data_IF_093080979391
#
_entry.id   IF_093080979391
#
_cell.length_a   1.000
_cell.length_b   1.000
_cell.length_c   1.000
_cell.angle_alpha   90.00
_cell.angle_beta   90.00
_cell.angle_gamma   90.00
#
_symmetry.space_group_name_H-M   'P 1'
#
loop_
_entity.id
_entity.type
_entity.pdbx_description
1 polymer ?
#
# COMPACT_ATOMS: atom_id res chain seq x y z
N UNK A 1 -25.59 -13.97 -2.61
CA UNK A 1 -24.40 -12.80 -1.69
C UNK A 1 -25.68 -11.80 -2.21
N UNK A 2 -25.31 -11.19 -0.54
CA UNK A 2 -25.69 -9.59 -1.03
C UNK A 2 -24.62 -8.56 -1.50
N UNK A 3 -24.56 -7.90 -2.09
CA UNK A 3 -23.75 -7.06 -3.01
C UNK A 3 -23.00 -6.43 -1.98
N UNK A 4 -21.72 -6.26 -1.65
CA UNK A 4 -20.69 -5.12 -0.83
C UNK A 4 -19.87 -4.27 -1.62
N UNK A 5 -20.22 -3.07 -1.29
CA UNK A 5 -19.21 -1.70 -1.98
C UNK A 5 -17.93 -2.19 -1.53
N UNK A 6 -17.26 -2.23 -2.39
CA UNK A 6 -15.86 -2.42 -1.96
C UNK A 6 -15.00 -0.63 -3.20
N UNK A 7 -14.21 -0.26 -2.13
CA UNK A 7 -13.74 0.71 -2.75
C UNK A 7 -12.59 0.43 -3.73
N UNK A 8 -11.77 -0.85 -3.43
CA UNK A 8 -10.67 -1.25 -4.26
C UNK A 8 -10.19 -2.58 -4.19
N UNK A 9 -9.67 -3.33 -4.83
CA UNK A 9 -8.98 -4.73 -4.70
C UNK A 9 -7.72 -4.50 -4.88
N UNK A 10 -7.11 -4.96 -3.54
CA UNK A 10 -5.65 -5.17 -3.33
C UNK A 10 -5.08 -6.63 -3.84
N UNK A 11 -4.27 -6.61 -4.70
CA UNK A 11 -3.42 -7.98 -5.23
C UNK A 11 -2.54 -8.41 -4.43
N UNK A 12 -2.14 -9.24 -3.80
CA UNK A 12 -0.87 -9.58 -2.72
C UNK A 12 0.12 -10.24 -3.86
N UNK A 13 0.90 -9.29 -4.20
CA UNK A 13 2.35 -10.24 -5.31
C UNK A 13 2.55 -11.69 -4.71
N UNK A 14 3.26 -12.69 -5.75
CA UNK A 14 3.43 -14.00 -4.97
C UNK A 14 4.60 -13.94 -4.68
N UNK A 15 5.15 -14.18 -3.98
CA UNK A 15 6.64 -14.47 -3.35
C UNK A 15 7.23 -15.54 -2.59
N UNK A 16 8.65 -15.83 -2.47
CA UNK A 16 8.89 -16.45 -0.80
C UNK A 16 9.14 -15.90 0.00
N UNK A 17 9.95 -14.89 0.17
CA UNK A 17 10.34 -14.10 0.99
C UNK A 17 10.62 -12.76 0.59
N UNK A 18 10.01 -11.67 1.70
CA UNK A 18 10.72 -9.99 1.13
C UNK A 18 11.88 -9.62 0.96
N UNK A 19 12.39 -9.02 -0.01
CA UNK A 19 13.74 -8.40 -0.04
C UNK A 19 14.07 -7.84 1.23
N UNK A 20 13.00 -7.22 1.79
CA UNK A 20 13.03 -6.14 3.38
C UNK A 20 12.85 -6.97 4.36
N UNK A 21 13.30 -6.01 5.63
CA UNK A 21 12.61 -6.95 6.82
C UNK A 21 12.19 -6.09 7.83
N UNK A 22 11.04 -5.29 7.23
CA UNK A 22 10.67 -4.18 8.45
C UNK A 22 10.31 -4.40 9.75
N UNK A 23 10.80 -3.41 10.64
CA UNK A 23 10.85 -3.60 11.75
C UNK A 23 9.36 -3.89 12.48
N UNK A 24 8.65 -3.45 11.78
CA UNK A 24 6.91 -3.11 11.77
C UNK A 24 6.38 -3.77 10.83
N UNK A 25 6.43 -4.65 9.94
CA UNK A 25 6.31 -5.66 9.11
C UNK A 25 4.82 -6.43 9.61
N UNK A 26 3.68 -6.33 9.14
CA UNK A 26 2.07 -7.16 9.43
C UNK A 26 2.39 -8.32 8.85
N UNK A 27 2.78 -8.49 7.68
CA UNK A 27 3.20 -9.65 7.23
C UNK A 27 4.24 -10.76 8.10
N UNK A 28 4.96 -9.93 9.02
CA UNK A 28 5.48 -10.87 9.90
C UNK A 28 5.02 -11.21 11.05
N UNK A 29 4.01 -10.33 11.17
CA UNK A 29 3.15 -11.03 12.86
C UNK A 29 2.17 -11.77 12.26
N UNK A 30 1.92 -12.32 11.16
CA UNK A 30 1.22 -13.15 10.92
C UNK A 30 1.84 -14.23 10.06
N UNK A 31 3.21 -14.80 10.30
CA UNK A 31 3.86 -15.21 10.22
C UNK A 31 3.67 -16.85 9.55
N UNK A 32 2.49 -17.37 10.86
CA UNK A 32 2.44 -18.47 10.67
C UNK A 32 1.08 -19.31 10.11
N UNK A 33 0.66 -18.00 9.95
CA UNK A 33 -0.87 -18.47 9.20
C UNK A 33 -0.41 -18.18 7.70
N UNK A 34 0.25 -17.09 7.06
CA UNK A 34 0.51 -16.64 5.57
C UNK A 34 1.81 -17.47 4.92
N UNK A 35 2.93 -18.06 5.95
CA UNK A 35 4.12 -18.42 5.09
C UNK A 35 3.31 -20.04 4.51
N UNK A 36 2.60 -20.80 5.15
CA UNK A 36 2.32 -22.00 4.84
C UNK A 36 1.10 -22.05 3.42
N UNK A 37 0.10 -21.15 2.86
CA UNK A 37 -0.28 -20.30 2.29
C UNK A 37 0.26 -20.40 0.77
N UNK A 38 1.28 -19.15 1.09
CA UNK A 38 1.82 -18.45 0.22
C UNK A 38 2.78 -19.76 -0.24
N UNK A 39 3.61 -20.60 0.25
CA UNK A 39 4.63 -21.55 0.05
C UNK A 39 4.00 -22.90 -0.76
N UNK A 40 2.63 -23.29 -0.38
CA UNK A 40 1.99 -24.11 -1.45
C UNK A 40 1.53 -23.32 -2.85
N UNK A 41 1.27 -22.46 -3.12
CA UNK A 41 0.70 -22.40 -4.28
C UNK A 41 1.98 -21.65 -5.16
N UNK A 42 2.82 -21.00 -4.46
CA UNK A 42 3.89 -19.90 -5.96
C UNK A 42 4.48 -20.24 -6.52
N UNK A 43 4.56 -21.33 -6.65
CA UNK A 43 4.86 -22.13 -7.70
C UNK A 43 4.24 -22.33 -8.88
N UNK A 44 2.85 -22.63 -8.58
CA UNK A 44 1.84 -22.14 -9.42
C UNK A 44 1.02 -21.23 -9.88
N UNK A 45 1.16 -20.10 -9.24
CA UNK A 45 0.20 -19.77 -9.44
C UNK A 45 -0.42 -19.33 -11.35
N UNK A 46 0.33 -19.30 -11.82
CA UNK A 46 -0.13 -19.23 -13.16
C UNK A 46 -1.18 -20.20 -13.55
N UNK A 47 -1.05 -21.56 -13.02
CA UNK A 47 -2.19 -22.79 -12.94
C UNK A 47 -3.71 -22.13 -12.68
N UNK A 48 -4.25 -21.20 -11.74
CA UNK A 48 -4.95 -20.59 -11.28
C UNK A 48 -5.50 -19.02 -11.53
N UNK A 49 -5.07 -18.97 -12.53
CA UNK A 49 -5.39 -17.47 -13.98
C UNK A 49 -6.99 -17.26 -13.98
N UNK A 50 -7.59 -18.57 -13.77
CA UNK A 50 -9.38 -18.35 -14.19
C UNK A 50 -9.78 -17.88 -12.68
N UNK A 51 -9.18 -18.83 -11.89
CA UNK A 51 -9.78 -17.98 -10.24
C UNK A 51 -9.44 -16.69 -10.19
N UNK A 52 -7.98 -15.92 -10.12
CA UNK A 52 -7.68 -14.52 -10.57
C UNK A 52 -8.92 -13.78 -11.15
N UNK A 53 -9.22 -14.11 -12.21
CA UNK A 53 -10.21 -13.49 -13.04
C UNK A 53 -11.60 -13.88 -12.64
N UNK A 54 -11.63 -14.52 -11.89
CA UNK A 54 -13.40 -14.87 -11.26
C UNK A 54 -13.39 -13.86 -10.19
N UNK A 55 -11.97 -13.67 -9.36
CA UNK A 55 -12.27 -12.68 -8.35
C UNK A 55 -12.02 -11.26 -8.61
N UNK A 56 -11.70 -10.60 -9.20
CA UNK A 56 -11.10 -9.40 -10.44
C UNK A 56 -12.58 -9.50 -11.12
N UNK A 57 -13.46 -10.28 -11.67
CA UNK A 57 -14.94 -9.95 -11.98
C UNK A 57 -15.41 -9.82 -10.52
N UNK A 58 -15.56 -9.99 -9.71
CA UNK A 58 -16.27 -9.97 -8.51
C UNK A 58 -16.21 -9.02 -7.74
N UNK A 59 -14.81 -8.52 -7.63
CA UNK A 59 -14.58 -7.21 -7.16
C UNK A 59 -15.11 -5.72 -7.59
N UNK A 60 -15.13 -5.94 -9.59
CA UNK A 60 -15.74 -5.54 -10.53
C UNK A 60 -17.49 -5.00 -10.02
N UNK A 61 -18.06 -6.25 -10.11
CA UNK A 61 -19.51 -6.41 -9.93
C UNK A 61 -19.87 -6.08 -8.54
N UNK A 62 -18.92 -5.71 -7.35
CA UNK A 62 -18.63 -5.03 -6.26
C UNK A 62 -18.28 -3.50 -6.08
N UNK A 63 -18.32 -2.66 -6.86
CA UNK A 63 -17.95 -1.49 -7.27
C UNK A 63 -16.31 -1.04 -7.32
N UNK A 64 -15.67 -2.06 -6.93
CA UNK A 64 -14.09 -1.57 -6.75
C UNK A 64 -13.29 -1.56 -8.08
N UNK A 65 -13.11 -0.10 -8.08
CA UNK A 65 -12.65 0.67 -8.97
C UNK A 65 -11.08 0.88 -9.06
N UNK A 66 -10.74 0.53 -7.72
CA UNK A 66 -9.16 0.72 -8.15
C UNK A 66 -8.27 -0.49 -8.00
N UNK A 67 -7.16 -0.98 -8.50
CA UNK A 67 -6.63 -2.12 -8.37
C UNK A 67 -5.28 -1.37 -7.39
N UNK A 68 -5.05 -2.04 -6.19
CA UNK A 68 -3.66 -1.77 -5.23
C UNK A 68 -3.05 -3.26 -5.43
N UNK A 69 -1.94 -2.54 -5.63
CA UNK A 69 -0.58 -3.87 -6.25
C UNK A 69 0.10 -3.97 -4.83
N UNK A 70 -0.11 -4.32 -4.17
CA UNK A 70 0.63 -4.77 -2.77
C UNK A 70 1.02 -6.26 -2.65
N UNK A 71 1.08 -6.60 -1.09
CA UNK A 71 1.91 -7.93 -0.68
C UNK A 71 2.25 -8.25 0.56
N UNK A 72 2.92 -9.34 1.34
CA UNK A 72 3.14 -9.71 2.46
C UNK A 72 5.14 -9.61 1.67
N UNK A 73 5.49 -9.78 0.77
CA UNK A 73 6.68 -9.36 0.04
C UNK A 73 6.46 -8.04 -0.61
N UNK A 74 7.69 -7.24 -1.14
CA UNK A 74 8.25 -6.13 -1.82
C UNK A 74 7.63 -6.37 -3.46
N UNK A 75 6.39 -5.62 -3.83
CA UNK A 75 5.83 -5.98 -5.04
C UNK A 75 6.69 -6.71 -6.62
N UNK A 76 7.94 -4.89 -6.23
CA UNK A 76 8.53 -4.94 -7.45
C UNK A 76 9.83 -6.56 -7.74
N UNK A 77 9.65 -7.26 -6.64
CA UNK A 77 10.25 -8.85 -7.02
C UNK A 77 9.93 -9.96 -7.83
N UNK A 78 8.51 -9.60 -7.60
CA UNK A 78 8.07 -10.61 -9.12
C UNK A 78 7.17 -9.97 -10.43
N UNK A 79 8.51 -9.25 -10.83
CA UNK A 79 8.05 -8.66 -12.40
C UNK A 79 7.12 -9.80 -13.21
N UNK A 80 7.29 -10.87 -13.35
CA UNK A 80 6.67 -11.55 -14.31
C UNK A 80 5.23 -11.76 -13.55
N UNK A 81 4.88 -11.79 -12.04
CA UNK A 81 3.22 -11.91 -11.95
C UNK A 81 2.53 -10.27 -12.21
N UNK A 82 3.37 -9.32 -12.26
CA UNK A 82 2.99 -8.15 -12.73
C UNK A 82 2.91 -8.19 -14.14
N UNK A 83 3.39 -8.27 -14.97
CA UNK A 83 3.08 -8.51 -16.33
C UNK A 83 1.98 -9.15 -16.44
N UNK A 84 1.78 -10.70 -15.98
CA UNK A 84 0.61 -11.40 -16.03
C UNK A 84 -0.74 -10.61 -15.09
N UNK A 85 -0.54 -9.96 -14.48
CA UNK A 85 -1.66 -9.08 -13.64
C UNK A 85 -2.35 -7.95 -14.84
N UNK A 86 -1.35 -7.74 -15.43
CA UNK A 86 -1.61 -6.55 -16.59
C UNK A 86 -2.16 -7.10 -18.04
N UNK A 87 -1.72 -8.36 -18.56
CA UNK A 87 -2.51 -9.20 -19.00
C UNK A 87 -4.05 -9.09 -19.22
N UNK A 88 -4.35 -9.89 -17.59
CA UNK A 88 -5.57 -10.26 -17.15
C UNK A 88 -6.19 -8.91 -17.20
N UNK A 89 -5.88 -7.97 -16.68
CA UNK A 89 -6.98 -6.84 -16.03
C UNK A 89 -6.99 -5.91 -17.86
N UNK A 90 -6.07 -6.10 -18.41
CA UNK A 90 -6.12 -5.16 -19.95
C UNK A 90 -6.90 -6.29 -20.60
N UNK A 91 -6.52 -7.24 -21.04
CA UNK A 91 -7.19 -8.10 -21.92
C UNK A 91 -8.02 -9.01 -21.79
N UNK A 92 -8.12 -9.87 -20.49
CA UNK A 92 -9.04 -10.83 -20.24
C UNK A 92 -10.66 -10.66 -19.70
N UNK A 93 -9.99 -9.84 -18.66
CA UNK A 93 -10.94 -9.08 -17.78
C UNK A 93 -11.95 -8.91 -18.69
N UNK A 94 -11.98 -7.57 -19.61
CA UNK A 94 -13.09 -7.35 -20.65
C UNK A 94 -13.51 -8.35 -21.36
N UNK A 95 -12.95 -9.14 -22.00
CA UNK A 95 -13.51 -10.75 -22.12
C UNK A 95 -14.86 -11.52 -21.81
N UNK A 96 -15.10 -11.32 -20.35
CA UNK A 96 -15.36 -11.35 -19.22
C UNK A 96 -17.12 -10.70 -19.06
N UNK A 97 -16.85 -9.51 -19.66
CA UNK A 97 -18.04 -8.45 -19.48
C UNK A 97 -17.88 -7.13 -18.54
N UNK A 98 -16.48 -7.09 -17.96
CA UNK A 98 -16.29 -6.53 -17.00
C UNK A 98 -15.29 -5.22 -17.38
N UNK A 99 -15.55 -3.80 -17.07
CA UNK A 99 -14.10 -2.68 -17.81
C UNK A 99 -12.99 -2.91 -16.72
N UNK A 100 -11.59 -2.84 -17.16
CA UNK A 100 -10.58 -2.99 -16.74
C UNK A 100 -10.10 -1.73 -15.54
N UNK A 101 -9.50 -2.48 -14.76
CA UNK A 101 -9.11 -1.23 -13.86
C UNK A 101 -8.07 -0.46 -13.81
N UNK A 102 -8.59 1.16 -14.20
CA UNK A 102 -7.70 2.16 -15.31
C UNK A 102 -7.25 2.73 -14.35
N UNK A 103 -7.55 2.24 -12.70
CA UNK A 103 -6.26 3.48 -11.44
C UNK A 103 -6.02 2.32 -11.27
N UNK A 104 -4.12 2.43 -11.45
CA UNK A 104 -3.57 1.18 -10.68
C UNK A 104 -2.59 1.56 -9.80
N UNK A 105 -2.80 1.31 -8.64
CA UNK A 105 -2.09 1.63 -7.74
C UNK A 105 -0.73 0.77 -6.89
N UNK A 106 0.44 0.99 -7.35
CA UNK A 106 1.47 -0.23 -6.51
C UNK A 106 2.37 0.68 -5.47
N UNK A 107 2.15 0.17 -4.41
CA UNK A 107 2.75 -0.01 -2.94
C UNK A 107 3.69 -0.41 -2.67
N UNK A 108 5.13 -0.08 -2.46
CA UNK A 108 6.41 0.30 -2.72
C UNK A 108 6.89 0.19 -1.25
N UNK A 109 8.50 -0.10 -1.07
CA UNK A 109 9.41 0.51 -0.47
C UNK A 109 10.61 0.88 -1.09
N UNK A 110 10.37 1.08 -2.51
CA UNK A 110 11.06 1.79 -3.50
C UNK A 110 12.47 0.92 -3.69
N UNK A 111 12.74 -0.05 -3.24
CA UNK A 111 13.87 -1.29 -3.56
C UNK A 111 13.48 -1.99 -5.13
N UNK A 112 14.52 -2.09 -5.79
CA UNK A 112 14.36 -2.50 -7.17
C UNK A 112 13.76 -1.13 -8.26
N UNK A 113 13.35 -0.12 -7.63
CA UNK A 113 12.85 0.79 -8.56
C UNK A 113 13.90 1.63 -9.47
N UNK A 114 13.89 1.53 -10.28
CA UNK A 114 14.70 2.03 -11.25
C UNK A 114 14.47 2.43 -12.57
N UNK A 115 14.97 3.39 -13.20
CA UNK A 115 14.30 3.93 -14.65
C UNK A 115 13.67 2.87 -15.57
N UNK A 116 14.29 1.72 -15.95
CA UNK A 116 13.73 0.28 -16.44
C UNK A 116 12.42 0.35 -16.23
N UNK A 117 12.78 0.22 -14.59
CA UNK A 117 11.21 -0.71 -13.94
C UNK A 117 9.90 0.50 -13.76
N UNK A 118 10.36 1.76 -13.82
CA UNK A 118 9.52 2.64 -14.11
C UNK A 118 9.23 2.60 -14.99
N UNK A 119 9.86 2.83 -16.35
CA UNK A 119 9.32 2.56 -17.68
C UNK A 119 7.93 1.15 -18.16
N UNK A 120 8.83 -0.10 -17.70
CA UNK A 120 7.43 -1.22 -17.43
C UNK A 120 6.22 -1.15 -16.71
N UNK A 121 6.61 -0.31 -15.44
CA UNK A 121 5.37 -0.41 -14.78
C UNK A 121 4.68 0.83 -15.38
N UNK A 122 4.91 1.83 -16.05
CA UNK A 122 3.68 2.91 -16.66
C UNK A 122 3.67 2.63 -17.81
N UNK A 123 4.30 1.68 -18.85
CA UNK A 123 3.66 1.17 -20.18
C UNK A 123 2.97 0.08 -20.33
N UNK A 124 3.32 -1.26 -19.75
CA UNK A 124 2.96 -2.74 -19.47
C UNK A 124 1.91 -2.45 -18.84
N UNK A 125 2.21 -2.15 -17.05
CA UNK A 125 1.46 -2.88 -15.83
C UNK A 125 0.32 -1.32 -16.32
N UNK A 126 0.54 -0.58 -16.35
CA UNK A 126 0.04 0.60 -16.31
C UNK A 126 -0.37 1.74 -14.89
N UNK A 127 0.62 1.43 -13.92
CA UNK A 127 0.38 1.74 -12.95
C UNK A 127 0.24 3.25 -12.93
N UNK A 128 -0.96 4.12 -12.67
CA UNK A 128 -0.97 5.32 -12.12
C UNK A 128 -0.40 5.79 -11.09
N UNK A 129 -0.21 5.30 -9.88
CA UNK A 129 0.18 6.11 -8.57
C UNK A 129 1.11 4.84 -7.95
N UNK A 130 1.94 5.63 -7.27
CA UNK A 130 3.21 4.78 -7.15
C UNK A 130 3.22 5.59 -5.12
N UNK A 131 2.83 4.68 -4.76
CA UNK A 131 3.01 4.69 -3.15
C UNK A 131 3.82 4.21 -2.52
N UNK A 132 5.16 5.15 -2.31
CA UNK A 132 6.36 4.64 -1.42
C UNK A 132 6.11 5.12 -0.15
N UNK A 133 6.19 3.91 0.18
CA UNK A 133 6.28 3.69 2.06
C UNK A 133 7.50 3.84 2.61
N UNK A 134 7.39 5.24 3.26
CA UNK A 134 8.77 5.46 4.02
C UNK A 134 8.44 5.44 5.46
N UNK A 135 9.65 5.24 6.58
CA UNK A 135 9.53 5.01 7.87
C UNK A 135 10.89 6.48 8.29
N UNK A 136 11.42 7.05 7.35
CA UNK A 136 12.01 8.36 7.68
C UNK A 136 12.39 8.95 6.28
N UNK A 137 12.39 10.08 6.70
CA UNK A 137 13.11 11.44 6.14
C UNK A 137 14.67 10.51 5.46
N UNK A 138 14.90 10.42 6.41
CA UNK A 138 16.70 10.22 6.04
C UNK A 138 17.20 9.17 5.44
N UNK A 139 17.35 8.78 4.68
CA UNK A 139 18.17 7.38 3.73
C UNK A 139 18.48 6.38 4.78
N UNK A 140 19.65 6.54 5.38
CA UNK A 140 19.96 5.57 6.60
C UNK A 140 18.91 4.80 7.43
N UNK A 141 18.62 6.42 8.15
CA UNK A 141 17.22 5.50 8.59
C UNK A 141 16.46 5.12 8.45
N UNK A 142 15.35 5.43 7.21
CA UNK A 142 14.65 4.52 6.24
C UNK A 142 14.86 3.01 6.03
N UNK A 143 16.08 2.84 5.75
CA UNK A 143 16.96 1.84 5.53
C UNK A 143 16.94 0.48 6.34
N UNK A 144 17.40 1.19 7.80
CA UNK A 144 17.82 0.53 8.60
C UNK A 144 16.25 0.23 9.09
N UNK A 145 14.49 0.80 9.38
CA UNK A 145 13.72 0.91 10.13
C UNK A 145 13.24 -0.12 9.17
N UNK A 146 13.44 -0.09 8.14
CA UNK A 146 12.70 -0.90 6.68
C UNK A 146 13.29 -2.41 6.15
N UNK A 147 14.70 -2.11 6.89
CA UNK A 147 15.43 -3.53 6.82
C UNK A 147 16.11 -3.81 5.51
N UNK A 148 16.22 -2.62 4.87
CA UNK A 148 16.63 -2.78 3.40
C UNK A 148 18.51 -2.79 3.63
N UNK A 149 18.58 -4.38 3.07
CA UNK A 149 19.89 -4.41 3.12
C UNK A 149 20.91 -3.97 2.48
N UNK A 150 22.39 -3.00 2.68
CA UNK A 150 23.12 -1.75 1.88
C UNK A 150 23.16 -2.31 0.57
N UNK A 151 23.82 -3.10 0.06
CA UNK A 151 23.12 -3.85 -1.88
C UNK A 151 21.95 -3.34 -2.34
N UNK A 152 21.15 -3.04 -1.48
CA UNK A 152 19.71 -2.37 -1.69
C UNK A 152 19.21 -1.02 -1.29
N UNK A 153 20.14 -0.88 -0.99
CA UNK A 153 20.19 0.77 -0.45
C UNK A 153 19.59 1.83 -1.10
N UNK A 154 18.18 2.69 -0.97
CA UNK A 154 17.26 3.32 -1.86
C UNK A 154 18.43 5.11 -1.38
N UNK A 155 18.56 5.98 -2.16
CA UNK A 155 18.31 7.56 -1.87
C UNK A 155 16.51 7.73 -2.48
N UNK A 156 16.37 8.11 -1.17
CA UNK A 156 14.33 8.77 -1.41
C UNK A 156 14.24 9.92 -2.43
N UNK A 157 15.37 10.76 -2.75
CA UNK A 157 14.71 11.71 -3.21
C UNK A 157 15.31 11.22 -4.92
N UNK A 158 15.83 10.09 -5.50
CA UNK A 158 16.16 9.62 -6.21
C UNK A 158 14.90 8.81 -7.30
N UNK A 159 14.52 7.88 -6.34
CA UNK A 159 13.23 7.36 -6.43
C UNK A 159 12.13 8.45 -6.66
N UNK A 160 11.89 9.11 -5.52
CA UNK A 160 10.80 10.13 -6.30
C UNK A 160 11.24 11.18 -7.24
N UNK A 161 12.10 11.55 -7.31
CA UNK A 161 12.18 11.52 -9.19
C UNK A 161 12.20 11.05 -10.22
N UNK A 162 12.50 9.41 -10.32
CA UNK A 162 12.43 8.85 -11.18
C UNK A 162 10.92 8.62 -11.31
N UNK A 163 9.89 8.39 -10.17
CA UNK A 163 8.38 8.68 -10.21
C UNK A 163 8.16 9.71 -10.91
N UNK A 164 8.41 11.02 -10.90
CA UNK A 164 8.10 12.45 -11.37
C UNK A 164 8.25 12.24 -13.05
N UNK A 165 9.80 12.03 -13.63
CA UNK A 165 10.06 11.56 -14.50
C UNK A 165 9.40 10.70 -15.46
N UNK A 166 8.68 9.78 -14.87
CA UNK A 166 7.79 8.92 -15.68
C UNK A 166 6.69 9.00 -15.15
N UNK A 167 6.02 10.21 -14.94
CA UNK A 167 4.39 10.93 -14.75
C UNK A 167 3.58 9.91 -14.21
N UNK A 168 4.15 9.23 -12.48
CA UNK A 168 3.56 8.71 -11.74
C UNK A 168 2.97 9.79 -10.88
N UNK A 169 1.49 9.95 -10.36
CA UNK A 169 0.88 10.36 -9.12
C UNK A 169 2.08 9.50 -7.75
N UNK A 170 2.74 10.28 -7.59
CA UNK A 170 3.54 10.37 -6.22
C UNK A 170 2.69 10.59 -5.10
N UNK A 171 2.37 8.92 -4.17
CA UNK A 171 2.33 8.89 -2.63
C UNK A 171 3.11 8.51 -1.66
N UNK A 172 3.52 9.65 -0.67
CA UNK A 172 4.33 9.25 -0.23
C UNK A 172 3.42 8.83 1.36
N UNK A 173 3.82 7.59 1.73
CA UNK A 173 2.70 6.66 2.54
C UNK A 173 3.90 6.62 4.05
N UNK A 174 3.70 7.49 4.99
CA UNK A 174 4.41 7.78 5.71
C UNK A 174 4.29 6.94 7.23
N UNK A 175 4.71 5.65 7.40
CA UNK A 175 4.65 4.78 8.71
C UNK A 175 5.04 6.00 9.66
N UNK A 176 4.08 6.26 10.56
CA UNK A 176 4.58 7.00 12.03
C UNK A 176 4.96 6.30 13.14
N UNK A 177 6.39 7.07 12.77
CA UNK A 177 7.19 6.30 14.29
C UNK A 177 8.00 7.64 14.63
N UNK A 178 9.06 7.17 15.50
CA UNK A 178 9.82 8.72 16.07
C UNK A 178 10.81 9.51 15.04
N UNK A 179 11.35 8.53 14.25
CA UNK A 179 12.46 8.71 13.34
C UNK A 179 12.09 9.38 11.84
N UNK A 180 10.65 9.37 11.84
CA UNK A 180 10.08 9.54 10.81
C UNK A 180 9.97 11.14 11.36
N UNK A 181 9.32 11.91 12.63
CA UNK A 181 9.43 12.77 13.43
C UNK A 181 10.50 13.20 13.03
N UNK A 182 11.48 12.82 13.45
CA UNK A 182 12.62 13.71 13.54
C UNK A 182 13.02 13.96 12.77
N UNK A 183 13.34 13.54 11.78
CA UNK A 183 14.05 13.50 10.52
C UNK A 183 13.87 14.99 9.93
N UNK A 184 12.96 15.47 10.26
CA UNK A 184 11.84 16.83 9.69
C UNK A 184 11.45 17.90 11.13
N UNK A 185 12.93 17.64 11.77
CA UNK A 185 12.65 18.36 13.27
C UNK A 185 11.54 18.72 14.42
N UNK A 186 10.59 17.24 14.17
CA UNK A 186 10.07 16.85 15.18
C UNK A 186 8.58 17.91 14.84
N UNK A 187 8.22 18.44 13.62
CA UNK A 187 7.05 19.54 13.60
C UNK A 187 6.40 18.52 12.23
N UNK A 188 4.86 18.77 12.32
CA UNK A 188 4.10 18.50 11.37
C UNK A 188 4.23 19.36 10.22
N UNK A 189 4.69 20.61 10.48
CA UNK A 189 5.14 21.51 8.78
C UNK A 189 5.93 20.47 8.48
N UNK A 190 7.14 20.19 8.79
CA UNK A 190 8.19 19.74 8.42
C UNK A 190 7.72 18.87 7.68
N UNK A 191 6.77 18.06 8.57
CA UNK A 191 6.45 16.68 6.99
C UNK A 191 6.09 16.74 5.67
N UNK A 192 5.00 18.06 6.05
CA UNK A 192 4.24 18.38 4.72
C UNK A 192 5.34 19.28 3.46
N UNK A 193 6.71 20.23 4.46
CA UNK A 193 7.54 20.95 3.55
C UNK A 193 7.94 19.42 3.29
N UNK A 194 8.96 18.44 3.59
CA UNK A 194 9.57 17.52 3.22
C UNK A 194 9.08 16.93 1.98
N UNK A 195 7.97 16.12 2.49
CA UNK A 195 7.02 15.63 1.09
C UNK A 195 6.66 16.98 -0.30
N UNK A 196 6.27 18.02 -0.09
CA UNK A 196 6.45 18.78 -1.39
C UNK A 196 7.34 19.46 -1.52
N UNK A 197 8.27 19.28 -1.35
CA UNK A 197 10.24 19.27 -1.80
C UNK A 197 10.77 17.88 -2.68
N UNK A 198 9.93 16.82 -2.36
CA UNK A 198 10.10 15.66 -3.22
C UNK A 198 9.17 15.30 -4.08
N UNK A 199 8.55 16.07 -3.95
CA UNK A 199 7.61 16.39 -5.61
C UNK A 199 6.10 15.34 -4.77
N UNK A 200 5.94 15.08 -3.53
CA UNK A 200 4.62 14.47 -4.19
C UNK A 200 3.65 15.11 -4.17
N UNK A 201 2.69 13.83 -4.51
CA UNK A 201 1.11 14.87 -5.39
C UNK A 201 -0.10 14.71 -4.05
N UNK A 202 0.70 13.36 -3.17
CA UNK A 202 -0.21 12.62 -2.15
C UNK A 202 0.19 12.89 -1.10
N UNK A 203 -0.19 12.45 0.33
CA UNK A 203 0.74 12.35 1.55
C UNK A 203 -0.44 11.11 2.38
N UNK A 204 0.10 10.68 2.99
CA UNK A 204 -1.08 9.34 3.65
C UNK A 204 0.42 9.56 5.15
N UNK A 205 -0.85 9.33 6.13
CA UNK A 205 -0.16 9.27 7.57
C UNK A 205 -0.39 7.98 7.74
N UNK A 206 0.43 6.73 8.27
CA UNK A 206 -0.23 5.70 8.59
C UNK A 206 0.12 5.35 9.96
N UNK A 207 -0.97 5.32 10.44
CA UNK A 207 -0.69 4.39 11.99
C UNK A 207 -0.07 3.30 12.00
N UNK A 208 0.86 2.56 12.79
CA UNK A 208 1.49 1.33 12.76
C UNK A 208 0.38 0.70 13.50
N UNK A 209 0.36 -0.62 13.21
CA UNK A 209 -0.46 -1.48 13.45
C UNK A 209 -0.07 -2.55 14.79
N UNK A 210 -0.65 -2.92 15.69
CA UNK A 210 0.19 -3.97 16.83
C UNK A 210 -1.08 -5.00 16.69
N UNK A 211 -0.62 -6.46 16.57
CA UNK A 211 -1.20 -7.48 17.15
C UNK A 211 -0.48 -8.44 17.71
N UNK A 212 -0.59 -8.93 18.58
CA UNK A 212 -0.06 -10.07 19.44
C UNK A 212 1.31 -9.73 20.28
N UNK A 213 2.24 -10.70 20.73
CA UNK A 213 3.39 -10.65 21.86
C UNK A 213 4.39 -11.28 20.17
N UNK A 214 4.99 -10.00 19.49
CA UNK A 214 5.93 -10.46 18.37
C UNK A 214 7.10 -9.69 18.26
N UNK A 215 7.75 -9.36 17.75
CA UNK A 215 9.48 -8.72 17.52
C UNK A 215 8.83 -7.25 17.21
N UNK A 216 7.64 -7.43 16.09
CA UNK A 216 7.08 -6.25 15.50
C UNK A 216 6.22 -5.01 16.36
N UNK A 217 5.70 -6.01 17.09
CA UNK A 217 4.29 -4.97 18.21
C UNK A 217 5.14 -4.90 19.35
N UNK A 218 6.47 -5.33 19.29
CA UNK A 218 7.46 -4.65 20.91
C UNK A 218 8.01 -3.62 20.15
N UNK A 219 8.47 -3.63 18.85
CA UNK A 219 9.58 -2.63 18.52
C UNK A 219 8.45 -1.12 18.06
N UNK A 220 7.20 -1.40 17.60
CA UNK A 220 6.29 -0.73 17.31
C UNK A 220 5.64 0.35 18.74
N UNK A 221 5.49 -0.36 19.93
CA UNK A 221 5.40 -0.12 21.38
C UNK A 221 6.24 1.32 21.42
N UNK A 222 8.03 0.75 21.35
CA UNK A 222 8.48 1.60 21.81
C UNK A 222 8.87 2.77 20.72
N UNK A 223 8.37 2.92 19.36
CA UNK A 223 9.45 3.72 18.69
C UNK A 223 7.99 4.48 17.77
N UNK A 224 6.56 3.84 17.77
CA UNK A 224 5.38 4.46 17.73
C UNK A 224 5.44 6.31 17.94
N UNK A 225 4.71 6.71 16.97
CA UNK A 225 4.68 8.09 17.69
C UNK A 225 3.35 8.54 18.78
N UNK A 226 3.15 9.00 19.38
CA UNK A 226 2.22 9.22 20.36
C UNK A 226 0.76 9.94 19.63
N UNK A 227 -0.39 9.19 20.08
CA UNK A 227 -1.23 9.46 19.68
C UNK A 227 -1.88 10.86 19.41
N UNK A 228 -1.06 11.90 20.14
CA UNK A 228 -1.30 13.58 20.11
C UNK A 228 -1.07 13.43 19.03
N UNK A 229 0.37 13.01 18.48
CA UNK A 229 0.83 13.71 17.04
C UNK A 229 0.07 13.26 16.46
N UNK A 230 -0.94 12.12 16.20
CA UNK A 230 -2.19 12.23 14.78
C UNK A 230 -3.35 13.57 15.04
N UNK A 231 -3.58 13.87 16.35
CA UNK A 231 -4.76 14.81 16.98
C UNK A 231 -3.56 16.33 16.17
N UNK A 232 -2.41 16.22 15.87
CA UNK A 232 -1.85 17.82 15.84
C UNK A 232 -1.79 17.70 14.05
N UNK A 233 -1.96 16.01 13.51
CA UNK A 233 -1.88 16.11 12.25
C UNK A 233 -3.44 16.46 11.87
N UNK A 234 -3.98 16.14 12.22
CA UNK A 234 -5.56 16.38 12.01
C UNK A 234 -5.62 17.99 12.11
N UNK A 235 -5.40 18.88 13.41
CA UNK A 235 -5.16 19.71 13.39
C UNK A 235 -4.49 20.89 12.22
N UNK A 236 -3.51 20.18 12.23
CA UNK A 236 -2.42 20.67 11.33
C UNK A 236 -3.58 20.87 9.53
N UNK A 237 -3.82 20.46 9.39
CA UNK A 237 -4.68 19.34 7.96
C UNK A 237 -6.08 20.39 7.94
N UNK A 238 -6.52 20.23 8.90
CA UNK A 238 -8.13 21.24 8.90
C UNK A 238 -7.34 22.79 8.97
N UNK A 239 -6.99 23.43 9.65
CA UNK A 239 -6.08 24.84 9.63
C UNK A 239 -5.74 25.22 8.58
N UNK A 240 -4.71 24.39 7.33
CA UNK A 240 -4.36 24.47 6.07
C UNK A 240 -4.30 24.53 5.16
N UNK A 241 -5.43 23.29 5.06
CA UNK A 241 -6.31 22.68 3.99
C UNK A 241 -7.42 22.92 3.79
N UNK A 242 -8.17 22.37 2.58
CA UNK A 242 -9.61 22.38 2.34
C UNK A 242 -9.76 20.62 2.20
N UNK A 243 -11.72 20.75 2.43
CA UNK A 243 -12.06 19.22 2.62
C UNK A 243 -12.06 18.92 0.80
N UNK A 244 -11.79 17.70 0.12
CA UNK A 244 -12.18 17.66 -0.90
C UNK A 244 -12.67 16.79 -1.40
N UNK A 245 -12.73 15.73 -0.52
CA UNK A 245 -13.74 14.53 0.02
C UNK A 245 -13.85 13.79 1.08
N UNK A 246 -15.06 12.84 1.27
CA UNK A 246 -14.99 11.88 2.36
C UNK A 246 -15.07 10.51 1.84
N UNK A 247 -13.83 9.99 2.31
CA UNK A 247 -13.99 8.63 1.73
C UNK A 247 -14.79 7.65 1.83
N UNK A 248 -15.59 6.50 0.35
CA UNK A 248 -16.47 5.63 1.28
C UNK A 248 -16.40 4.77 2.62
N UNK A 249 -15.70 4.95 3.86
CA UNK A 249 -15.44 4.29 4.36
C UNK A 249 -15.23 5.39 5.84
N UNK A 250 -15.27 6.58 5.52
CA UNK A 250 -15.71 7.87 6.28
C UNK A 250 -14.33 8.61 6.75
N UNK A 251 -13.00 8.24 6.15
CA UNK A 251 -11.90 9.24 6.01
C UNK A 251 -11.93 10.76 5.09
N UNK A 252 -11.67 11.77 6.06
CA UNK A 252 -11.45 13.01 4.79
C UNK A 252 -10.26 12.45 4.77
N UNK A 253 -10.80 13.55 3.33
CA UNK A 253 -9.03 13.78 2.34
C UNK A 253 -9.55 15.31 1.96
N UNK A 254 -8.42 15.96 2.72
CA UNK A 254 -7.96 17.52 2.46
C UNK A 254 -6.90 17.12 1.24
N UNK A 255 -6.97 18.98 1.10
CA UNK A 255 -5.70 19.54 -0.28
C UNK A 255 -4.88 20.50 0.66
N UNK A 256 -4.30 20.16 1.19
CA UNK A 256 -2.74 21.04 1.99
C UNK A 256 -1.47 20.84 0.88
N UNK A 257 -1.71 22.65 0.54
CA UNK A 257 -0.28 23.27 -0.24
C UNK A 257 -0.42 22.43 -1.51
N UNK A 258 -1.58 21.80 -1.81
CA UNK A 258 -1.47 21.05 -3.90
C UNK A 258 -1.45 19.94 -3.43
N UNK A 259 -1.14 19.14 -2.28
CA UNK A 259 -0.61 17.70 -1.95
C UNK A 259 -2.42 17.22 -1.30
N UNK A 260 -3.07 16.40 -1.66
CA UNK A 260 -3.93 15.36 -1.27
C UNK A 260 -3.66 14.61 -0.09
N UNK A 261 -4.35 15.01 1.07
CA UNK A 261 -3.63 14.78 2.80
C UNK A 261 -4.51 13.77 3.54
N UNK A 262 -3.99 12.54 3.42
CA UNK A 262 -5.37 11.70 3.84
C UNK A 262 -4.46 10.97 5.69
N UNK A 263 -5.03 11.20 6.50
CA UNK A 263 -4.44 10.05 7.96
C UNK A 263 -4.96 8.90 7.89
N UNK A 264 -4.52 7.71 8.08
CA UNK A 264 -4.85 6.52 8.25
C UNK A 264 -5.09 5.82 9.52
N UNK A 265 -5.81 5.97 10.32
CA UNK A 265 -5.63 5.58 11.78
C UNK A 265 -5.43 3.98 11.87
N UNK A 266 -6.48 3.43 10.67
CA UNK A 266 -7.26 1.88 10.49
C UNK A 266 -6.66 1.23 9.72
N UNK A 267 -5.49 0.91 9.43
CA UNK A 267 -5.14 0.45 7.90
C UNK A 267 -5.18 -0.82 8.00
N UNK A 268 -5.43 -1.71 8.55
CA UNK A 268 -6.08 -3.00 9.07
C UNK A 268 -7.48 -3.02 8.95
N UNK A 269 -8.36 -2.29 9.07
CA UNK A 269 -9.67 -1.69 8.81
C UNK A 269 -10.54 -2.61 9.58
N UNK A 270 -10.04 -2.81 10.91
CA UNK A 270 -10.10 -3.34 12.10
C UNK A 270 -11.60 -2.26 12.55
N UNK A 271 -11.72 -1.45 12.43
CA UNK A 271 -12.73 -0.17 13.09
C UNK A 271 -13.93 -0.41 12.06
N UNK A 272 -14.70 -1.68 11.50
CA UNK A 272 -15.66 -1.02 10.64
C UNK A 272 -17.09 -0.37 10.95
N UNK A 273 -16.64 1.23 10.58
CA UNK A 273 -17.99 1.40 10.83
C UNK A 273 -18.86 1.71 10.31
N UNK A 274 -19.26 0.67 9.28
CA UNK A 274 -20.71 0.51 8.19
C UNK A 274 -19.82 -0.94 7.78
N UNK A 275 -21.41 -2.02 8.11
CA UNK A 275 -21.56 -3.28 7.55
C UNK A 275 -21.33 -3.33 5.91
N UNK A 276 -21.72 -2.26 5.28
CA UNK A 276 -21.90 -2.41 3.87
C UNK A 276 -20.61 -2.28 2.82
N UNK A 277 -19.60 -1.60 3.44
CA UNK A 277 -18.90 -0.78 2.64
C UNK A 277 -17.85 -1.74 3.33
N UNK A 278 -16.75 -2.07 2.51
CA UNK A 278 -15.48 -2.66 2.66
C UNK A 278 -13.88 -1.79 2.13
N UNK A 279 -13.21 -1.34 2.69
CA UNK A 279 -12.00 -0.47 2.47
C UNK A 279 -11.68 -1.51 1.25
N UNK A 280 -11.08 -2.63 1.07
CA UNK A 280 -10.74 -3.07 -0.02
C UNK A 280 -11.47 -4.88 0.33
N UNK A 281 -10.85 -5.15 -0.83
CA UNK A 281 -11.20 -6.75 -1.08
C UNK A 281 -9.36 -7.25 -1.15
N UNK A 282 -9.26 -8.12 -0.33
CA UNK A 282 -7.85 -8.86 -0.79
C UNK A 282 -7.91 -9.87 -1.10
N UNK A 283 -6.70 -10.07 -2.25
CA UNK A 283 -7.03 -11.15 -3.23
C UNK A 283 -5.20 -11.67 -2.80
N UNK A 284 -5.39 -12.66 -2.27
CA UNK A 284 -3.97 -13.22 -2.05
C UNK A 284 -3.68 -14.24 -2.70
N UNK A 285 -2.05 -14.88 -2.85
CA UNK A 285 -1.39 -15.58 -3.44
C UNK A 285 -2.32 -17.08 -3.65
N UNK A 286 -2.79 -17.44 -2.90
CA UNK A 286 -3.42 -18.99 -2.87
C UNK A 286 -4.84 -18.66 -3.71
N UNK A 287 -5.13 -17.49 -4.44
CA UNK A 287 -6.31 -17.07 -5.39
C UNK A 287 -7.67 -17.47 -4.06
N UNK A 288 -7.53 -16.49 -3.08
CA UNK A 288 -8.59 -16.53 -1.79
C UNK A 288 -8.63 -15.17 -2.10
N UNK A 289 -9.96 -14.78 -2.17
CA UNK A 289 -10.51 -13.27 -1.72
C UNK A 289 -11.11 -13.15 -0.28
N UNK A 290 -10.52 -12.16 0.48
CA UNK A 290 -10.94 -11.43 1.66
C UNK A 290 -11.49 -10.27 1.84
N UNK A 291 -12.71 -10.27 2.98
CA UNK A 291 -12.99 -8.94 2.55
C UNK A 291 -12.00 -8.21 4.03
N UNK A 292 -10.90 -8.28 3.79
CA UNK A 292 -10.01 -7.48 4.97
C UNK A 292 -9.20 -8.34 5.08
N UNK A 293 -7.84 -8.59 6.06
CA UNK A 293 -6.82 -8.96 6.14
C UNK A 293 -6.67 -9.96 6.82
N UNK A 294 -7.38 -10.34 7.70
CA UNK A 294 -7.73 -11.45 8.68
C UNK A 294 -8.42 -12.78 7.46
N UNK A 295 -8.07 -13.55 8.71
CA UNK A 295 -8.36 -15.42 7.85
C UNK A 295 -9.87 -15.20 7.93
N UNK A 296 -10.24 -14.57 8.99
CA UNK A 296 -11.56 -14.82 9.81
C UNK A 296 -12.93 -13.78 7.76
N UNK A 297 -11.93 -13.68 7.20
CA UNK A 297 -12.46 -12.44 6.30
C UNK A 297 -12.72 -13.00 4.83
N UNK A 298 -12.65 -14.53 4.81
CA UNK A 298 -12.49 -15.12 3.62
C UNK A 298 -14.00 -14.83 3.06
N UNK A 299 -13.97 -14.48 2.05
CA UNK A 299 -15.20 -14.61 0.78
C UNK A 299 -15.36 -16.33 0.07
N UNK A 300 -14.36 -16.40 -0.50
CA UNK A 300 -14.23 -17.80 -0.99
C UNK A 300 -12.72 -18.02 -1.75
#
# INVERSE_FOLDING_TARGET
MSKRDAQSLSICVPGKACVNRCKYCVACMHTDVYKNQMNENLPFYDLYLEDYIRRMVYAKENDANIMMITGDIEPLQNRHFLQTLAILNRYVLPQKGCTAFNWIELQTSGVLFDRPYARFLRNTVGVSVMSLSLSSFNDDDNCEISGIAEKNKICIEEVCKIAKDYDFTLRLSLNMNRAMLQSVGGTVEGLFKKAKKLGADQITFRKLYVEGDNQQSKWIEKNAVAPEVFEKIDAYIKKNGHLIDILPYGYEQYSVDGMSAVVDKDCMNEERTQKQVSKYFVLRPDCKLYNGWQKEDLIF
#
